data_IF_045696082993
#
_entry.id   IF_045696082993
#
_cell.length_a   1.000
_cell.length_b   1.000
_cell.length_c   1.000
_cell.angle_alpha   90.00
_cell.angle_beta   90.00
_cell.angle_gamma   90.00
#
_symmetry.space_group_name_H-M   'P 1'
#
loop_
_entity.id
_entity.type
_entity.pdbx_description
1 polymer ?
#
# COMPACT_ATOMS: atom_id res chain seq x y z
N UNK A 1 -0.26 16.06 33.10
CA UNK A 1 -0.19 15.26 32.50
C UNK A 1 -2.07 14.81 32.21
N UNK A 2 -3.14 15.37 30.94
CA UNK A 2 -3.97 15.29 30.93
C UNK A 2 -4.02 13.74 30.94
N UNK A 3 -5.31 13.39 31.77
CA UNK A 3 -5.63 11.96 31.75
C UNK A 3 -7.27 11.70 30.02
N UNK A 4 -5.96 10.88 29.13
CA UNK A 4 -6.70 10.75 27.74
C UNK A 4 -7.74 9.75 28.19
N UNK A 5 -8.91 10.64 28.04
CA UNK A 5 -10.16 9.89 28.81
C UNK A 5 -10.55 8.48 27.68
N UNK A 6 -11.46 7.70 27.80
CA UNK A 6 -12.00 6.76 27.27
C UNK A 6 -12.27 6.96 25.75
N UNK A 7 -11.58 6.72 25.19
CA UNK A 7 -11.93 7.19 23.37
C UNK A 7 -13.00 5.98 22.65
N UNK A 8 -14.17 5.81 22.32
CA UNK A 8 -14.32 4.89 21.37
C UNK A 8 -14.21 4.39 19.98
N UNK A 9 -13.13 3.24 20.22
CA UNK A 9 -13.50 3.14 18.51
C UNK A 9 -13.55 3.99 17.31
N UNK A 10 -14.48 3.73 17.10
CA UNK A 10 -15.81 4.46 16.00
C UNK A 10 -15.60 5.57 15.82
N UNK A 11 -14.91 6.72 16.95
CA UNK A 11 -14.64 7.63 16.76
C UNK A 11 -13.13 8.27 16.38
N UNK A 12 -12.27 7.10 16.12
CA UNK A 12 -11.36 6.58 15.18
C UNK A 12 -11.09 6.74 14.09
N UNK A 13 -12.22 5.57 13.89
CA UNK A 13 -12.20 4.68 12.57
C UNK A 13 -12.30 5.45 11.30
N UNK A 14 -11.13 6.11 10.23
CA UNK A 14 -11.50 6.97 9.78
C UNK A 14 -11.16 8.44 9.40
N UNK A 15 -10.53 8.82 10.75
CA UNK A 15 -9.85 10.05 10.96
C UNK A 15 -8.46 10.13 10.76
N UNK A 16 -7.39 10.69 10.44
CA UNK A 16 -6.03 11.24 10.38
C UNK A 16 -6.10 11.53 11.95
N UNK A 17 -5.15 10.82 12.81
CA UNK A 17 -4.90 11.27 13.80
C UNK A 17 -2.74 11.84 12.99
N UNK A 18 -2.60 12.80 13.75
CA UNK A 18 -1.23 13.26 14.04
C UNK A 18 -0.80 12.80 15.36
N UNK A 19 0.37 12.45 15.34
CA UNK A 19 0.99 12.11 16.82
C UNK A 19 1.99 13.24 16.38
N UNK A 20 1.53 14.06 18.02
CA UNK A 20 2.85 15.38 18.03
C UNK A 20 3.25 14.76 20.02
N UNK A 21 4.38 15.28 19.92
CA UNK A 21 4.85 15.34 21.34
C UNK A 21 5.38 16.61 21.89
N UNK A 22 5.02 17.21 22.73
CA UNK A 22 5.38 18.42 23.33
C UNK A 22 6.19 18.46 24.32
N UNK A 23 7.66 19.42 24.14
CA UNK A 23 8.59 19.17 25.38
C UNK A 23 7.59 20.15 26.45
N UNK A 24 7.99 19.77 27.69
CA UNK A 24 7.44 20.70 28.83
C UNK A 24 8.72 21.88 28.82
N UNK A 25 8.39 22.61 29.50
CA UNK A 25 8.82 23.77 30.11
C UNK A 25 9.45 22.95 30.57
N UNK A 26 10.97 24.25 30.36
CA UNK A 26 12.45 24.06 30.97
C UNK A 26 12.40 24.49 32.26
N UNK A 27 13.38 23.35 32.92
CA UNK A 27 13.09 23.23 33.99
C UNK A 27 14.60 23.61 34.75
N UNK A 28 15.32 24.92 35.56
CA UNK A 28 15.93 24.95 35.97
C UNK A 28 17.02 23.77 36.72
N UNK A 29 18.19 23.42 35.86
CA UNK A 29 18.88 22.01 36.35
C UNK A 29 19.52 22.80 37.51
N UNK A 30 19.97 21.65 38.51
CA UNK A 30 20.89 21.85 39.57
C UNK A 30 22.23 22.34 38.59
N UNK A 31 23.08 23.10 39.41
CA UNK A 31 24.33 23.90 39.03
C UNK A 31 25.09 22.75 38.70
N UNK A 32 25.70 22.55 37.62
CA UNK A 32 26.99 21.16 37.34
C UNK A 32 28.48 22.22 37.20
N UNK A 33 29.11 22.13 38.23
CA UNK A 33 30.56 22.19 37.63
C UNK A 33 31.09 21.68 36.48
N UNK A 34 31.40 22.80 35.79
CA UNK A 34 31.87 22.39 34.61
C UNK A 34 33.82 22.34 34.50
N UNK A 35 34.35 21.49 34.53
CA UNK A 35 35.92 21.31 34.90
C UNK A 35 36.26 20.83 33.35
N UNK A 36 37.42 22.16 33.24
CA UNK A 36 38.15 21.74 31.70
C UNK A 36 39.56 21.15 32.26
N UNK A 37 39.68 19.87 31.43
CA UNK A 37 40.87 18.77 31.86
C UNK A 37 41.83 19.10 30.28
N UNK A 38 42.96 19.50 30.87
CA UNK A 38 43.82 19.11 29.86
C UNK A 38 45.09 18.29 29.98
N UNK A 39 45.11 17.17 29.42
CA UNK A 39 45.53 16.11 29.53
C UNK A 39 47.22 16.43 29.32
N UNK A 40 48.07 15.69 30.28
CA UNK A 40 49.34 16.15 30.42
C UNK A 40 50.38 14.96 29.56
N UNK A 41 49.57 13.91 29.18
CA UNK A 41 50.32 13.06 27.86
C UNK A 41 50.08 13.65 26.63
N UNK A 42 51.19 13.60 26.21
CA UNK A 42 50.96 13.66 24.33
C UNK A 42 50.27 12.13 23.79
N UNK A 43 49.69 11.17 24.30
CA UNK A 43 48.94 10.13 23.89
C UNK A 43 47.39 10.75 23.54
N UNK A 44 46.38 9.33 22.88
CA UNK A 44 45.09 9.84 23.09
C UNK A 44 44.21 10.01 24.55
N UNK A 45 43.69 10.85 24.21
CA UNK A 45 42.93 11.60 25.59
C UNK A 45 41.49 10.06 25.85
N UNK A 46 41.19 9.55 24.36
CA UNK A 46 39.97 8.34 24.97
C UNK A 46 39.88 7.68 23.14
N UNK A 47 39.79 6.44 23.17
CA UNK A 47 39.14 5.97 21.88
C UNK A 47 37.74 5.56 21.99
N UNK A 48 36.67 5.81 20.49
CA UNK A 48 35.79 5.74 20.94
C UNK A 48 35.09 4.88 20.09
N UNK A 49 34.75 3.61 20.29
CA UNK A 49 34.24 2.67 19.22
C UNK A 49 33.05 2.15 18.99
N UNK A 50 32.53 2.80 18.20
CA UNK A 50 31.10 2.90 17.89
C UNK A 50 30.84 1.39 17.25
N UNK A 51 30.04 0.64 18.03
CA UNK A 51 29.55 -0.84 17.45
C UNK A 51 28.38 -0.59 16.91
N UNK A 52 28.03 -0.89 15.55
CA UNK A 52 26.42 -1.15 15.33
C UNK A 52 26.32 -2.17 15.00
N UNK A 53 25.10 -2.46 14.85
CA UNK A 53 24.69 -3.99 14.03
C UNK A 53 24.73 -4.30 12.44
N UNK A 54 25.05 -5.83 12.60
CA UNK A 54 25.26 -5.80 11.23
C UNK A 54 25.14 -5.58 10.09
N UNK A 55 25.56 -5.66 8.94
CA UNK A 55 25.30 -5.15 7.75
C UNK A 55 23.81 -5.45 7.41
N UNK A 56 23.47 -7.12 7.42
CA UNK A 56 21.84 -7.26 7.35
C UNK A 56 20.78 -6.85 8.14
N UNK A 57 21.47 -7.01 9.38
CA UNK A 57 20.25 -6.21 10.41
C UNK A 57 19.82 -4.55 10.26
N UNK A 58 21.26 -3.98 9.79
CA UNK A 58 20.82 -2.46 9.05
C UNK A 58 20.29 -2.51 7.82
N UNK A 59 20.67 -3.26 7.06
CA UNK A 59 19.49 -3.22 5.77
C UNK A 59 18.44 -3.36 6.06
N UNK A 60 17.72 -4.50 6.96
CA UNK A 60 16.62 -5.23 7.34
C UNK A 60 15.62 -3.97 7.98
N UNK A 61 16.38 -3.12 8.98
CA UNK A 61 16.03 -1.64 9.68
C UNK A 61 15.82 -0.89 8.92
N UNK A 62 16.37 -0.95 7.39
CA UNK A 62 16.21 1.07 6.11
C UNK A 62 17.01 1.62 6.40
N UNK A 63 18.14 1.68 7.69
CA UNK A 63 19.14 2.58 7.66
C UNK A 63 20.09 2.58 7.01
N UNK A 64 20.11 1.36 5.93
CA UNK A 64 21.41 1.39 4.93
C UNK A 64 20.57 1.07 3.91
N UNK A 65 21.01 1.04 2.11
CA UNK A 65 20.20 0.57 1.21
C UNK A 65 20.25 -1.19 1.35
N UNK A 66 18.43 -1.47 0.88
CA UNK A 66 18.73 -2.89 1.18
C UNK A 66 19.40 -3.60 -0.53
N UNK A 67 19.98 -4.35 -0.72
CA UNK A 67 20.34 -4.93 -1.86
C UNK A 67 18.98 -4.92 -2.78
N UNK A 68 19.38 -4.48 -3.80
CA UNK A 68 17.67 -4.53 -4.85
C UNK A 68 17.48 -5.88 -5.12
N UNK A 69 16.15 -5.78 -5.07
CA UNK A 69 15.26 -7.09 -5.31
C UNK A 69 15.63 -7.85 -6.71
N UNK A 70 15.82 -8.81 -6.73
CA UNK A 70 16.06 -9.63 -7.62
C UNK A 70 15.33 -9.48 -9.33
N UNK A 71 15.75 -9.10 -10.28
CA UNK A 71 14.40 -8.81 -11.48
C UNK A 71 13.33 -9.80 -11.54
N UNK A 72 12.36 -9.28 -11.91
CA UNK A 72 11.14 -10.35 -11.52
C UNK A 72 11.27 -11.13 -13.25
N UNK A 73 11.01 -12.66 -12.90
CA UNK A 73 10.77 -13.40 -14.05
C UNK A 73 10.84 -12.92 -15.37
N UNK A 74 9.47 -11.81 -15.60
CA UNK A 74 8.70 -11.19 -16.23
C UNK A 74 9.71 -10.09 -17.29
N UNK A 75 10.38 -9.29 -16.46
CA UNK A 75 11.54 -8.28 -17.14
C UNK A 75 12.50 -9.14 -17.80
N UNK A 76 12.80 -10.33 -16.89
CA UNK A 76 14.26 -11.27 -17.93
C UNK A 76 14.21 -11.44 -19.78
N UNK A 77 15.03 -11.13 -20.23
CA UNK A 77 15.00 -11.68 -21.61
C UNK A 77 14.94 -13.44 -21.31
N UNK A 78 14.35 -13.80 -22.67
CA UNK A 78 13.79 -15.39 -23.09
C UNK A 78 15.14 -16.20 -23.01
N UNK A 79 15.96 -15.41 -23.38
CA UNK A 79 17.30 -15.76 -24.04
C UNK A 79 18.14 -16.66 -22.17
N UNK A 80 17.79 -15.94 -21.40
CA UNK A 80 18.67 -16.12 -19.83
C UNK A 80 17.76 -17.02 -19.50
N UNK A 81 16.26 -16.92 -19.56
CA UNK A 81 15.38 -18.18 -18.68
C UNK A 81 15.83 -19.22 -18.57
N UNK A 82 15.98 -20.01 -17.61
CA UNK A 82 16.14 -21.47 -17.60
C UNK A 82 14.91 -21.92 -18.04
N UNK A 83 14.89 -23.53 -18.14
CA UNK A 83 13.50 -23.98 -18.12
C UNK A 83 12.43 -24.56 -17.63
N UNK A 84 13.19 -24.24 -16.16
CA UNK A 84 12.21 -24.33 -15.16
C UNK A 84 11.65 -23.08 -14.97
N UNK A 85 12.05 -21.92 -14.98
CA UNK A 85 11.58 -20.54 -14.70
C UNK A 85 10.90 -20.39 -16.18
N UNK A 86 11.07 -20.80 -17.47
CA UNK A 86 10.14 -20.46 -18.52
C UNK A 86 8.59 -21.41 -18.01
N UNK A 87 8.41 -22.50 -17.36
CA UNK A 87 7.20 -23.48 -17.13
C UNK A 87 6.83 -22.37 -15.87
N UNK A 88 7.14 -22.23 -14.89
CA UNK A 88 6.70 -21.03 -14.19
C UNK A 88 6.27 -20.00 -14.51
N UNK A 89 7.11 -18.85 -15.63
CA UNK A 89 6.25 -17.93 -16.44
C UNK A 89 4.92 -18.22 -17.05
N UNK A 90 5.35 -19.65 -17.56
CA UNK A 90 4.38 -19.96 -18.50
C UNK A 90 2.67 -20.24 -17.55
N UNK A 91 2.91 -20.55 -16.22
CA UNK A 91 1.66 -21.40 -15.46
C UNK A 91 1.14 -19.85 -14.68
N UNK A 92 1.97 -18.60 -14.43
CA UNK A 92 1.72 -17.33 -14.04
C UNK A 92 0.74 -16.53 -15.15
N UNK A 93 1.59 -16.63 -16.17
CA UNK A 93 0.62 -16.17 -17.39
C UNK A 93 -0.74 -16.90 -17.93
N UNK A 94 -1.21 -17.94 -17.65
CA UNK A 94 -2.32 -18.46 -17.88
C UNK A 94 -3.14 -18.15 -16.57
N UNK A 95 -2.63 -18.37 -15.58
CA UNK A 95 -3.34 -18.13 -14.45
C UNK A 95 -4.05 -16.40 -14.33
N UNK A 96 -3.56 -15.62 -14.88
CA UNK A 96 -3.69 -14.25 -15.34
C UNK A 96 -4.61 -14.36 -16.38
N UNK A 97 -4.59 -15.39 -16.97
CA UNK A 97 -5.29 -14.95 -18.40
C UNK A 97 -6.83 -15.41 -18.14
N UNK A 98 -6.80 -16.71 -17.34
CA UNK A 98 -8.10 -17.29 -16.70
C UNK A 98 -8.83 -16.08 -15.62
N UNK A 99 -7.61 -15.26 -14.92
CA UNK A 99 -8.43 -14.27 -14.10
C UNK A 99 -9.39 -13.39 -15.08
N UNK A 100 -8.62 -13.27 -15.76
CA UNK A 100 -9.08 -11.96 -17.04
C UNK A 100 -10.24 -12.10 -17.81
N UNK A 101 -10.44 -13.25 -18.05
CA UNK A 101 -11.67 -13.92 -18.39
C UNK A 101 -12.15 -14.15 -17.72
N UNK A 102 -12.81 -14.42 -16.17
CA UNK A 102 -13.55 -14.21 -15.16
C UNK A 102 -14.20 -13.28 -15.06
N UNK A 103 -13.22 -12.09 -15.54
CA UNK A 103 -13.47 -10.18 -15.20
C UNK A 103 -15.00 -10.31 -16.18
N UNK A 104 -16.40 -10.32 -15.58
CA UNK A 104 -17.76 -9.65 -16.66
C UNK A 104 -16.89 -8.52 -16.83
N UNK A 105 -16.86 -8.18 -18.15
CA UNK A 105 -16.99 -6.89 -18.51
C UNK A 105 -18.72 -6.23 -19.13
N UNK A 106 -19.14 -5.27 -18.64
CA UNK A 106 -20.15 -4.68 -18.20
C UNK A 106 -20.58 -4.05 -19.74
N UNK A 107 -20.99 -4.69 -20.42
CA UNK A 107 -21.35 -4.41 -21.84
C UNK A 107 -21.90 -3.16 -22.09
N UNK A 108 -21.79 -2.14 -22.42
CA UNK A 108 -22.92 -0.92 -22.40
C UNK A 108 -23.44 -0.86 -24.08
N UNK A 109 -24.70 -1.58 -23.75
CA UNK A 109 -25.26 -1.72 -24.82
C UNK A 109 -26.10 0.03 -25.14
N UNK A 110 -25.17 0.39 -26.11
CA UNK A 110 -25.66 2.02 -26.92
C UNK A 110 -27.02 1.44 -27.75
N UNK A 111 -28.03 1.53 -27.10
CA UNK A 111 -29.61 1.40 -27.94
C UNK A 111 -29.37 2.34 -29.04
N UNK A 112 -28.70 2.43 -30.31
CA UNK A 112 -29.27 3.18 -31.04
C UNK A 112 -30.50 2.53 -32.01
N UNK A 113 -31.33 2.59 -31.69
CA UNK A 113 -32.51 1.60 -32.18
C UNK A 113 -32.33 1.79 -34.03
N UNK A 114 -32.03 0.53 -34.73
CA UNK A 114 -32.46 0.71 -36.43
C UNK A 114 -33.20 -1.38 -36.41
N UNK A 115 -34.26 -1.10 -36.14
CA UNK A 115 -35.29 -2.47 -36.28
C UNK A 115 -35.24 -2.75 -37.60
N UNK A 116 -34.06 -3.63 -38.55
CA UNK A 116 -34.14 -4.26 -39.31
C UNK A 116 -33.79 -5.99 -39.48
N UNK A 117 -35.01 -6.47 -38.80
CA UNK A 117 -35.15 -8.05 -38.54
C UNK A 117 -34.63 -8.68 -40.16
N UNK A 118 -33.60 -9.39 -40.16
CA UNK A 118 -33.88 -10.93 -40.53
C UNK A 118 -33.74 -11.69 -40.10
N UNK A 119 -34.62 -13.03 -40.80
CA UNK A 119 -34.65 -13.87 -39.52
C UNK A 119 -33.82 -15.31 -39.15
N UNK A 120 -34.23 -15.58 -38.38
CA UNK A 120 -33.71 -17.06 -38.26
C UNK A 120 -34.32 -17.57 -36.98
N UNK A 121 -34.68 -19.36 -37.47
CA UNK A 121 -35.96 -19.80 -37.16
C UNK A 121 -36.64 -20.10 -35.91
N UNK A 122 -38.10 -20.44 -35.62
CA UNK A 122 -38.10 -20.60 -33.73
C UNK A 122 -37.97 -21.95 -33.97
N UNK A 123 -37.24 -22.55 -32.43
CA UNK A 123 -37.45 -22.99 -31.27
C UNK A 123 -38.28 -22.61 -30.20
N UNK A 124 -39.49 -22.46 -29.94
CA UNK A 124 -40.21 -21.81 -29.24
C UNK A 124 -40.04 -22.49 -27.59
N UNK A 125 -39.30 -21.84 -26.57
CA UNK A 125 -39.35 -21.73 -24.66
C UNK A 125 -40.08 -20.59 -24.15
N UNK A 126 -41.53 -20.93 -24.15
CA UNK A 126 -42.47 -19.81 -23.50
C UNK A 126 -41.43 -19.86 -22.09
N UNK A 127 -40.80 -18.43 -21.87
CA UNK A 127 -40.05 -18.23 -20.17
C UNK A 127 -40.86 -16.44 -20.08
N UNK A 128 -41.62 -16.73 -19.49
CA UNK A 128 -42.62 -15.70 -18.68
C UNK A 128 -42.01 -15.13 -17.81
N UNK A 129 -41.03 -13.53 -17.55
CA UNK A 129 -40.21 -13.02 -16.37
C UNK A 129 -41.26 -12.57 -15.99
N UNK A 130 -41.67 -12.99 -15.02
CA UNK A 130 -42.98 -12.29 -13.75
C UNK A 130 -42.51 -11.34 -13.42
N UNK A 131 -41.05 -11.00 -13.25
CA UNK A 131 -40.58 -9.59 -11.67
C UNK A 131 -39.16 -9.66 -12.26
N UNK A 132 -39.11 -8.08 -12.39
CA UNK A 132 -37.79 -7.13 -12.63
C UNK A 132 -37.52 -6.99 -10.80
N UNK A 133 -36.62 -7.32 -10.31
CA UNK A 133 -35.93 -7.00 -8.96
C UNK A 133 -35.44 -5.42 -9.15
N UNK A 134 -36.32 -4.66 -8.24
CA UNK A 134 -35.53 -3.22 -8.21
C UNK A 134 -34.28 -3.44 -7.48
N UNK A 135 -33.42 -2.67 -8.03
CA UNK A 135 -32.02 -2.77 -7.78
C UNK A 135 -31.44 -1.69 -6.59
N UNK A 136 -31.09 -2.12 -5.36
CA UNK A 136 -31.50 -1.37 -4.05
C UNK A 136 -29.46 -0.20 -4.76
N UNK A 137 -29.93 0.79 -4.86
CA UNK A 137 -29.16 1.77 -5.14
C UNK A 137 -28.25 1.99 -3.71
N UNK A 138 -27.44 2.47 -3.10
CA UNK A 138 -26.37 2.95 -2.35
C UNK A 138 -26.65 4.34 -1.88
N UNK A 139 -27.34 4.74 -0.40
CA UNK A 139 -27.53 5.90 0.02
C UNK A 139 -26.01 6.39 -0.07
N UNK A 140 -25.64 7.24 -0.29
CA UNK A 140 -24.46 8.18 -0.42
C UNK A 140 -25.00 9.90 0.93
N UNK A 141 -24.93 9.60 2.28
CA UNK A 141 -25.29 10.51 2.70
C UNK A 141 -23.55 11.29 3.01
N UNK A 142 -23.53 12.10 2.26
CA UNK A 142 -22.18 13.40 2.69
C UNK A 142 -21.44 13.66 1.54
N UNK A 143 -21.06 14.75 1.48
CA UNK A 143 -20.23 15.35 0.78
C UNK A 143 -18.63 14.35 1.10
N UNK A 144 -18.14 13.87 0.30
CA UNK A 144 -16.50 13.62 0.45
C UNK A 144 -15.97 14.73 0.24
N UNK A 145 -15.15 15.02 0.83
CA UNK A 145 -13.80 16.04 0.90
C UNK A 145 -12.77 15.37 0.52
N UNK A 146 -12.23 15.25 -0.43
CA UNK A 146 -11.10 14.71 -0.98
C UNK A 146 -10.04 15.94 -0.98
N UNK A 147 -8.83 16.23 -0.28
CA UNK A 147 -7.65 16.72 -0.17
C UNK A 147 -6.50 15.86 -0.63
N UNK A 148 -6.14 16.63 -1.93
CA UNK A 148 -4.74 16.64 -2.62
C UNK A 148 -3.69 16.65 -2.25
N UNK A 149 -2.61 15.83 -2.15
CA UNK A 149 -1.47 16.23 -1.28
C UNK A 149 0.05 16.08 -2.47
N UNK A 150 -0.53 16.24 -3.78
CA UNK A 150 0.84 16.33 -4.11
C UNK A 150 1.43 18.11 -4.85
N UNK A 151 0.92 18.94 -3.93
CA UNK A 151 1.01 20.39 -4.26
C UNK A 151 2.01 20.36 -2.62
N UNK A 152 3.21 19.88 -2.73
CA UNK A 152 4.07 21.03 -2.15
C UNK A 152 5.55 20.96 -2.50
#
# INVERSE_FOLDING_TARGET
>A
MDEIGKISEKALKGKSLSHQVKLQASEPAAYSDVYSFVPDSEGEIATFVFRYRSKSALQAEGIIPRTPSPTPLEERPLEELKPEELRELLRRHRERDAAASAVKREFKTEDTGDDSRTGMDHAQSDLEITTVRRIKRPRISGSVETIDLTDD
#
